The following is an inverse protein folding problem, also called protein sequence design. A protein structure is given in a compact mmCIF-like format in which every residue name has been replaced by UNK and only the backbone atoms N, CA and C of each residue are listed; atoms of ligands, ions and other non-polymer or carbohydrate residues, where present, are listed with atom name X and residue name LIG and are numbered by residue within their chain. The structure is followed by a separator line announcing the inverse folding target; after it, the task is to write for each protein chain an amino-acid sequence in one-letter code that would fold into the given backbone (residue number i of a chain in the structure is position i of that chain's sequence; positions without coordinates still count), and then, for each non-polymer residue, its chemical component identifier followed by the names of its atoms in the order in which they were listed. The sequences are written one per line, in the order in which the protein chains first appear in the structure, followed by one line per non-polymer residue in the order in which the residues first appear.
data_IF_906801215657
#
_entry.id   IF_906801215657
#
_cell.length_a   1.000
_cell.length_b   1.000
_cell.length_c   1.000
_cell.angle_alpha   90.00
_cell.angle_beta   90.00
_cell.angle_gamma   90.00
#
_symmetry.space_group_name_H-M   'P 1'
#
loop_
_entity.id
_entity.type
_entity.pdbx_description
1 polymer ?
#
# COMPACT_ATOMS: atom_id res chain seq x y z
N UNK A 1 5.95 -6.80 29.09
CA UNK A 1 5.02 -7.19 27.18
C UNK A 1 5.60 -6.15 26.41
N UNK A 2 6.54 -6.85 25.17
CA UNK A 2 6.92 -6.17 24.43
C UNK A 2 6.34 -5.38 23.60
N UNK A 3 6.04 -4.02 23.22
CA UNK A 3 4.88 -3.12 22.00
C UNK A 3 5.31 -3.74 20.89
N UNK A 4 4.20 -3.84 19.83
CA UNK A 4 4.10 -4.29 18.75
C UNK A 4 4.95 -3.33 18.26
N UNK A 5 6.12 -3.55 16.92
CA UNK A 5 6.77 -3.02 15.98
C UNK A 5 6.17 -2.92 14.94
N UNK A 6 6.22 -1.70 14.36
CA UNK A 6 5.34 -1.79 12.59
C UNK A 6 6.97 -1.31 11.67
N UNK A 7 6.96 -1.68 10.97
CA UNK A 7 8.25 -1.76 9.80
C UNK A 7 6.79 -1.57 8.40
N UNK A 8 7.34 -0.26 8.02
CA UNK A 8 6.86 -0.15 6.96
C UNK A 8 7.33 0.58 5.90
N UNK A 9 7.24 -1.00 4.59
CA UNK A 9 8.21 -0.73 2.94
C UNK A 9 7.43 -0.74 1.91
N UNK A 10 8.34 0.21 1.03
CA UNK A 10 7.60 1.04 -0.07
C UNK A 10 8.81 0.13 -1.37
N UNK A 11 8.11 0.09 -2.23
CA UNK A 11 9.46 -0.80 -3.38
C UNK A 11 9.36 0.52 -4.18
N UNK A 12 10.26 1.20 -4.23
CA UNK A 12 10.89 2.27 -5.24
C UNK A 12 11.74 2.53 -6.33
N UNK A 13 11.60 2.33 -7.23
CA UNK A 13 12.77 2.20 -8.21
C UNK A 13 13.46 1.24 -8.54
N UNK A 14 12.60 -0.24 -8.28
CA UNK A 14 13.12 -1.29 -8.40
C UNK A 14 14.11 -1.78 -7.49
N UNK A 15 14.15 -0.66 -5.75
CA UNK A 15 14.32 -1.21 -4.57
C UNK A 15 13.38 -1.41 -3.23
N UNK A 16 13.49 -2.16 -2.19
CA UNK A 16 13.10 -1.99 -1.47
C UNK A 16 13.17 -0.84 -0.22
N UNK A 17 12.73 0.26 -0.09
CA UNK A 17 12.49 0.81 1.08
C UNK A 17 12.00 0.89 2.34
N UNK A 18 12.59 1.02 3.58
CA UNK A 18 12.11 1.21 4.38
C UNK A 18 11.89 2.56 5.36
N UNK A 19 10.29 3.28 5.07
CA UNK A 19 10.17 4.37 5.36
C UNK A 19 9.27 4.37 7.09
N UNK A 20 10.02 3.36 7.79
CA UNK A 20 9.33 3.70 9.00
C UNK A 20 9.60 4.25 9.89
N UNK A 21 10.81 4.95 10.18
CA UNK A 21 11.27 6.06 10.49
C UNK A 21 10.73 7.17 10.55
N UNK A 22 9.90 7.57 9.62
CA UNK A 22 9.41 8.86 8.88
C UNK A 22 7.89 8.61 9.17
N UNK A 23 7.22 7.82 9.69
CA UNK A 23 6.22 6.95 9.69
C UNK A 23 5.46 8.07 10.93
N UNK A 24 4.33 9.38 10.70
CA UNK A 24 3.58 9.58 11.81
C UNK A 24 2.52 8.95 11.98
N UNK A 25 1.45 8.57 11.08
CA UNK A 25 0.73 7.23 11.87
C UNK A 25 0.30 6.44 10.37
N UNK A 26 -0.63 5.10 10.52
CA UNK A 26 -0.70 4.58 9.91
C UNK A 26 -1.77 4.12 9.85
N UNK A 27 -3.39 4.13 8.72
CA UNK A 27 -3.98 3.82 8.86
C UNK A 27 -4.86 2.79 8.04
N UNK A 28 -5.63 1.31 8.18
CA UNK A 28 -5.88 0.39 7.66
C UNK A 28 -7.47 -0.14 7.65
N UNK A 29 -7.69 0.07 6.68
CA UNK A 29 -9.29 -0.80 6.73
C UNK A 29 -9.18 -1.79 5.17
N UNK A 30 -9.23 -2.89 6.10
CA UNK A 30 -10.11 -4.33 5.43
C UNK A 30 -11.02 -5.03 5.50
N UNK A 31 -11.38 -5.53 4.54
CA UNK A 31 -12.56 -6.24 4.36
C UNK A 31 -13.69 -5.55 4.74
N UNK A 32 -14.79 -6.17 5.14
CA UNK A 32 -16.19 -5.61 5.66
C UNK A 32 -16.94 -5.09 6.55
N UNK A 33 -17.53 -3.65 6.64
CA UNK A 33 -17.56 -3.67 8.27
C UNK A 33 -18.68 -4.73 8.77
N UNK A 34 -19.10 -4.81 8.24
CA UNK A 34 -20.46 -5.90 8.34
C UNK A 34 -20.70 -7.34 7.97
N UNK A 35 -21.32 -8.02 8.41
CA UNK A 35 -21.47 -9.46 8.33
C UNK A 35 -22.19 -9.53 6.91
N UNK A 36 -23.29 -8.48 6.47
CA UNK A 36 -23.71 -8.84 5.68
C UNK A 36 -23.50 -7.98 4.36
N UNK A 37 -22.24 -7.24 4.30
CA UNK A 37 -21.88 -6.38 3.69
C UNK A 37 -21.03 -6.42 2.80
N UNK A 38 -20.84 -6.54 1.26
CA UNK A 38 -20.21 -6.42 0.02
C UNK A 38 -18.48 -6.77 0.92
N UNK A 39 -17.81 -7.43 -0.12
CA UNK A 39 -16.33 -7.63 -0.10
C UNK A 39 -15.86 -6.47 -0.61
N UNK A 40 -15.29 -5.00 -0.05
CA UNK A 40 -14.53 -3.85 0.10
C UNK A 40 -12.84 -3.99 -0.70
N UNK A 41 -12.51 -3.37 -1.61
CA UNK A 41 -10.90 -3.48 -1.50
C UNK A 41 -10.21 -2.63 -0.02
N UNK A 42 -9.29 -3.28 0.71
CA UNK A 42 -8.35 -2.43 1.67
C UNK A 42 -7.80 -1.71 1.30
N UNK A 43 -7.82 -1.00 2.17
CA UNK A 43 -7.48 0.78 2.32
C UNK A 43 -6.19 1.06 3.42
N UNK A 44 -4.67 1.31 2.68
CA UNK A 44 -4.36 2.37 3.93
C UNK A 44 -4.12 3.68 3.74
N UNK A 45 -3.69 4.17 4.42
CA UNK A 45 -2.94 5.43 4.57
C UNK A 45 -2.15 5.86 5.79
N UNK A 46 -0.99 6.09 4.85
CA UNK A 46 0.09 6.26 5.96
C UNK A 46 0.56 7.49 5.78
N UNK A 47 0.61 8.22 7.22
CA UNK A 47 1.50 9.93 6.94
C UNK A 47 2.97 9.89 7.31
N UNK A 48 3.71 10.37 6.44
CA UNK A 48 5.09 10.88 6.65
C UNK A 48 5.46 11.93 7.05
N UNK A 49 6.86 12.28 7.73
CA UNK A 49 6.73 13.30 8.05
C UNK A 49 8.27 13.49 7.16
N UNK A 50 7.83 14.69 6.41
CA UNK A 50 8.15 15.13 5.20
C UNK A 50 9.17 16.88 5.54
N UNK A 51 9.70 17.44 6.57
CA UNK A 51 10.12 18.02 7.32
C UNK A 51 11.31 18.51 6.27
N UNK A 52 12.30 17.53 5.84
CA UNK A 52 13.36 17.47 5.13
C UNK A 52 12.97 17.72 3.53
N UNK A 53 11.52 17.58 3.04
CA UNK A 53 11.11 17.74 1.88
C UNK A 53 11.85 16.34 1.05
N UNK A 54 12.15 15.70 1.83
CA UNK A 54 12.70 13.91 1.12
C UNK A 54 11.73 13.49 0.48
N UNK A 55 10.50 13.75 0.58
CA UNK A 55 9.13 12.82 -0.17
C UNK A 55 8.86 14.05 -1.17
N UNK A 56 9.18 15.33 -1.32
CA UNK A 56 8.60 16.66 -2.27
C UNK A 56 8.84 15.82 -3.61
N UNK A 57 7.87 16.09 -4.68
CA UNK A 57 8.43 16.19 -6.00
C UNK A 57 8.54 17.18 -6.47
N UNK A 58 8.55 18.52 -6.22
CA UNK A 58 8.92 19.78 -6.64
C UNK A 58 10.44 20.29 -5.96
N UNK A 59 10.79 19.54 -4.31
CA UNK A 59 11.80 20.03 -3.82
C UNK A 59 13.31 19.26 -3.92
N UNK A 60 12.86 18.24 -5.32
CA UNK A 60 14.98 17.94 -4.80
C UNK A 60 15.09 16.67 -4.08
N UNK A 61 14.48 16.23 -3.24
CA UNK A 61 14.72 15.58 -2.10
C UNK A 61 14.62 13.90 -2.49
N UNK A 62 15.35 13.60 -1.54
CA UNK A 62 15.95 12.06 -1.72
C UNK A 62 15.27 11.02 -2.58
N UNK A 63 13.29 11.29 -2.87
CA UNK A 63 12.48 10.45 -3.22
C UNK A 63 12.01 11.28 -4.20
N UNK A 64 11.91 12.44 -4.11
CA UNK A 64 11.28 13.28 -4.99
C UNK A 64 11.47 13.27 -6.44
N UNK A 65 11.65 12.69 -7.05
CA UNK A 65 11.88 12.01 -8.62
C UNK A 65 11.20 10.43 -8.77
N UNK A 66 11.22 10.07 -7.84
CA UNK A 66 11.30 8.89 -7.39
C UNK A 66 9.15 8.07 -8.28
N UNK A 67 9.12 7.08 -8.71
CA UNK A 67 7.85 6.80 -9.14
C UNK A 67 6.96 6.55 -7.95
N UNK A 68 6.38 7.40 -6.82
CA UNK A 68 5.18 6.65 -6.02
C UNK A 68 3.94 5.98 -6.52
N UNK A 69 2.98 6.26 -7.63
CA UNK A 69 2.62 5.50 -7.97
C UNK A 69 2.49 4.53 -8.52
N UNK A 70 1.90 3.47 -8.10
CA UNK A 70 1.62 1.93 -8.30
C UNK A 70 2.35 1.63 -7.49
N UNK A 71 3.46 1.91 -6.93
CA UNK A 71 4.36 1.64 -6.22
C UNK A 71 4.05 0.37 -5.14
N UNK A 72 4.68 -0.86 -4.82
CA UNK A 72 4.21 -1.92 -4.04
C UNK A 72 4.46 -1.08 -2.69
N UNK A 73 3.37 -1.93 -1.34
CA UNK A 73 3.57 -0.92 -0.05
C UNK A 73 3.51 -2.29 0.83
N UNK A 74 4.14 -2.44 1.66
CA UNK A 74 3.84 -3.63 2.78
C UNK A 74 4.01 -3.10 3.82
N UNK A 75 3.07 -3.32 5.02
CA UNK A 75 3.02 -2.91 6.13
C UNK A 75 2.89 -4.27 7.01
N UNK A 76 4.46 -4.42 7.79
CA UNK A 76 4.40 -5.72 8.38
C UNK A 76 4.54 -4.79 10.12
N UNK A 77 4.30 -5.96 10.97
CA UNK A 77 4.19 -5.72 12.25
C UNK A 77 4.83 -7.15 12.64
N UNK A 78 5.77 -7.02 13.68
CA UNK A 78 6.62 -7.88 14.70
C UNK A 78 5.88 -8.01 16.23
N UNK A 79 5.43 -8.95 16.64
CA UNK A 79 4.28 -9.49 17.83
C UNK A 79 5.48 -10.04 18.44
N UNK A 80 5.70 -9.20 20.23
CA UNK A 80 6.13 -10.33 21.16
C UNK A 80 8.15 -10.99 20.38
N UNK A 81 8.44 -9.82 20.00
CA UNK A 81 10.03 -10.47 19.62
C UNK A 81 9.85 -11.34 18.90
N UNK A 82 8.94 -11.58 17.88
CA UNK A 82 9.03 -12.74 16.56
C UNK A 82 9.79 -12.43 15.84
N UNK A 83 10.43 -13.32 15.53
CA UNK A 83 11.59 -13.73 14.44
C UNK A 83 10.87 -13.03 12.95
N UNK A 84 9.25 -13.62 12.93
CA UNK A 84 9.04 -13.27 11.59
C UNK A 84 7.78 -12.44 11.65
N UNK A 85 7.68 -11.45 10.91
CA UNK A 85 6.69 -10.26 10.70
C UNK A 85 5.33 -11.02 10.27
N UNK A 86 4.15 -10.55 10.76
CA UNK A 86 3.12 -10.70 10.35
C UNK A 86 2.26 -9.62 9.10
N UNK A 87 2.10 -10.15 8.23
CA UNK A 87 1.95 -8.32 7.18
C UNK A 87 0.43 -8.01 7.94
N UNK A 88 0.27 -6.97 7.60
CA UNK A 88 -1.24 -6.42 8.00
C UNK A 88 -1.75 -5.98 6.81
N UNK A 89 -0.89 -5.44 5.52
CA UNK A 89 -1.04 -4.92 4.38
C UNK A 89 -0.52 -4.56 3.32
N UNK A 90 -1.06 -5.62 2.43
CA UNK A 90 -0.23 -5.43 0.95
C UNK A 90 -1.16 -4.67 -0.09
N UNK A 91 -0.31 -3.88 -0.48
CA UNK A 91 -1.28 -2.70 -1.51
C UNK A 91 -0.22 -2.23 -2.54
N UNK A 92 -0.51 -1.30 -3.10
CA UNK A 92 -0.12 -0.39 -4.26
C UNK A 92 -0.58 1.09 -3.55
N UNK A 93 0.46 2.01 -4.17
CA UNK A 93 0.22 3.70 -3.82
C UNK A 93 -0.59 3.86 -4.73
N UNK A 94 -2.14 4.34 -4.73
CA UNK A 94 -2.90 5.26 -5.49
C UNK A 94 -2.67 6.71 -5.87
N UNK A 95 -2.35 6.84 -4.75
CA UNK A 95 -2.09 8.66 -5.03
C UNK A 95 -1.17 9.13 -3.88
N UNK A 96 -0.86 10.67 -3.93
CA UNK A 96 -0.02 11.31 -2.53
C UNK A 96 -0.64 12.59 -2.80
N UNK A 97 -0.38 13.10 -1.12
CA UNK A 97 -0.70 14.42 -0.84
C UNK A 97 0.13 14.76 -0.24
N UNK A 98 0.51 15.80 -0.09
CA UNK A 98 1.68 16.72 0.23
C UNK A 98 1.23 18.11 0.74
N UNK A 99 0.93 17.97 2.41
CA UNK A 99 0.61 18.84 2.91
C UNK A 99 1.52 19.69 3.71
N UNK A 100 0.96 20.90 3.57
CA UNK A 100 2.15 22.36 4.32
C UNK A 100 0.72 23.01 4.93
N UNK A 101 1.00 22.38 6.10
CA UNK A 101 0.18 22.82 7.04
C UNK A 101 0.25 24.30 8.20
N UNK A 102 1.89 24.30 7.84
CA UNK A 102 2.65 25.59 8.18
C UNK A 102 4.25 25.46 7.49
N UNK A 103 4.75 26.53 7.55
CA UNK A 103 6.13 26.79 7.73
C UNK A 103 7.10 25.99 7.61
N UNK A 104 6.93 25.38 8.86
CA UNK A 104 7.90 24.10 9.50
C UNK A 104 7.03 22.90 9.52
N UNK A 105 6.42 22.47 9.27
CA UNK A 105 5.71 21.40 8.94
C UNK A 105 5.28 20.49 8.14
N UNK A 106 5.61 19.69 7.42
CA UNK A 106 5.20 19.20 5.90
C UNK A 106 4.95 17.67 6.02
N UNK A 107 3.68 16.92 5.86
CA UNK A 107 3.49 15.68 6.33
C UNK A 107 3.43 15.21 4.18
N UNK A 108 3.24 13.73 4.40
CA UNK A 108 3.08 13.56 3.14
C UNK A 108 1.94 12.33 3.73
N UNK A 109 1.08 12.04 2.97
CA UNK A 109 -0.11 11.13 3.07
C UNK A 109 0.04 10.01 1.02
N UNK A 110 0.60 8.95 2.09
CA UNK A 110 0.52 8.15 1.02
C UNK A 110 -1.37 7.28 0.83
N UNK A 111 -2.05 7.15 -0.21
CA UNK A 111 -2.89 6.61 -0.12
C UNK A 111 -2.98 5.09 -0.86
N UNK A 112 -3.15 4.40 -0.37
CA UNK A 112 -2.78 2.80 -1.02
C UNK A 112 -4.13 1.97 -1.41
N UNK A 113 -4.60 1.09 -1.90
CA UNK A 113 -5.80 0.24 -1.93
C UNK A 113 -4.85 -1.21 -2.66
N UNK A 114 -5.35 -2.34 -1.62
CA UNK A 114 -5.10 -3.86 -2.33
C UNK A 114 -5.45 -4.33 -3.20
N UNK A 115 -5.00 -5.15 -3.67
CA UNK A 115 -4.83 -6.11 -5.32
C UNK A 115 -6.33 -6.62 -5.71
N UNK A 116 -7.72 -6.12 -4.54
CA UNK A 116 -8.94 -6.57 -4.97
C UNK A 116 -9.09 -5.14 -5.91
N UNK A 117 -8.80 -3.61 -5.56
CA UNK A 117 -8.77 -2.38 -6.46
C UNK A 117 -8.43 -2.84 -7.49
N UNK A 118 -7.19 -3.57 -7.65
CA UNK A 118 -6.65 -3.70 -9.32
C UNK A 118 -7.49 -5.02 -10.00
N UNK A 119 -8.09 -5.63 -9.16
CA UNK A 119 -9.17 -6.24 -9.78
C UNK A 119 -10.17 -6.07 -10.72
N UNK A 120 -10.48 -5.43 -9.65
CA UNK A 120 -12.31 -4.12 -9.80
C UNK A 120 -12.00 -3.26 -10.48
N UNK A 121 -10.73 -2.77 -10.91
CA UNK A 121 -10.24 -1.63 -12.38
C UNK A 121 -10.38 -2.48 -13.62
N UNK A 122 -9.62 -3.90 -13.53
CA UNK A 122 -9.20 -4.43 -14.73
C UNK A 122 -10.27 -5.32 -15.46
N UNK A 123 -10.45 -4.80 -16.83
CA UNK A 123 -11.59 -5.21 -17.83
C UNK A 123 -10.74 -7.05 -17.99
N UNK A 124 -12.09 -7.48 -17.74
CA UNK A 124 -11.17 -9.03 -18.51
C UNK A 124 -11.94 -9.06 -20.03
N UNK A 125 -10.68 -8.44 -21.03
CA UNK A 125 -11.79 -8.46 -22.56
C UNK A 125 -10.92 -9.60 -22.64
N UNK A 126 -11.48 -10.66 -23.46
CA UNK A 126 -11.35 -11.45 -24.42
C UNK A 126 -10.75 -13.29 -23.79
N UNK A 127 -11.26 -13.15 -22.02
CA UNK A 127 -10.73 -14.54 -21.65
C UNK A 127 -11.66 -15.25 -21.72
N UNK A 128 -11.57 -16.39 -23.18
CA UNK A 128 -12.51 -17.68 -23.36
C UNK A 128 -12.29 -18.51 -21.71
N UNK A 129 -13.86 -18.29 -20.76
CA UNK A 129 -13.51 -19.19 -19.73
C UNK A 129 -13.95 -20.52 -20.77
N UNK A 130 -13.21 -21.50 -21.30
CA UNK A 130 -13.65 -23.19 -20.83
C UNK A 130 -13.86 -23.76 -19.95
N UNK A 131 -14.72 -24.78 -19.82
CA UNK A 131 -14.94 -25.31 -18.72
C UNK A 131 -13.62 -25.62 -17.73
N UNK A 132 -13.96 -24.81 -16.74
CA UNK A 132 -12.74 -24.88 -15.74
C UNK A 132 -13.10 -25.57 -14.09
N UNK A 133 -12.43 -25.82 -13.56
CA UNK A 133 -12.50 -25.91 -11.89
C UNK A 133 -12.22 -24.50 -11.20
N UNK A 134 -13.18 -24.37 -10.50
CA UNK A 134 -13.07 -22.18 -10.17
C UNK A 134 -11.39 -22.12 -9.74
N UNK A 135 -10.78 -22.90 -9.09
CA UNK A 135 -9.16 -21.92 -8.74
C UNK A 135 -8.77 -22.26 -10.44
N UNK A 136 -8.83 -23.07 -11.38
CA UNK A 136 -8.15 -22.79 -12.84
C UNK A 136 -8.54 -21.43 -12.72
N UNK A 137 -9.71 -21.00 -12.98
CA UNK A 137 -10.83 -19.97 -13.23
C UNK A 137 -9.96 -18.67 -12.36
N UNK A 138 -9.98 -18.88 -11.35
CA UNK A 138 -9.31 -17.88 -10.56
C UNK A 138 -7.75 -17.29 -10.52
N UNK A 139 -7.21 -18.71 -11.05
CA UNK A 139 -5.80 -18.70 -11.68
C UNK A 139 -5.49 -17.54 -12.96
N UNK A 140 -6.37 -18.23 -13.51
CA UNK A 140 -6.50 -16.89 -15.13
C UNK A 140 -6.73 -15.70 -14.81
N UNK A 141 -8.25 -15.30 -14.35
CA UNK A 141 -8.35 -14.03 -13.89
C UNK A 141 -7.02 -13.30 -13.68
N UNK A 142 -5.96 -13.42 -12.11
CA UNK A 142 -4.95 -12.82 -11.66
C UNK A 142 -3.87 -12.77 -12.90
N UNK A 143 -4.04 -14.35 -13.73
CA UNK A 143 -2.49 -13.92 -14.38
C UNK A 143 -2.90 -13.14 -15.70
N UNK A 144 -3.98 -12.49 -16.41
CA UNK A 144 -4.80 -11.43 -17.11
C UNK A 144 -4.83 -10.11 -15.95
N UNK A 145 -4.75 -9.91 -14.93
CA UNK A 145 -4.61 -8.46 -14.34
C UNK A 145 -3.34 -8.04 -14.07
N UNK A 146 -2.20 -8.73 -14.60
CA UNK A 146 -1.19 -8.07 -14.53
C UNK A 146 -0.63 -7.43 -15.70
#
# INVERSE_FOLDING_TARGET
MADPTFVVHVYLDGSLRALTADVRAIKIRVGRSRVQDVFTAGTCSISLNNQTNAYSPLGGGTYGDSQWINAEVRVNVFLNSASQPTTLFRGRIDDTDVLFPDATDSTVILKCSDGLSTLAKTELNDVDFVEQVGSARFTAILDNAQ
#
